data_IF_784917119749
#
_entry.id   IF_784917119749
#
_cell.length_a   1.000
_cell.length_b   1.000
_cell.length_c   1.000
_cell.angle_alpha   90.00
_cell.angle_beta   90.00
_cell.angle_gamma   90.00
#
_symmetry.space_group_name_H-M   'P 1'
#
loop_
_entity.id
_entity.type
_entity.pdbx_description
1 polymer ?
#
# COMPACT_ATOMS: atom_id res chain seq x y z
N UNK A 1 52.94 -21.40 -9.51
CA UNK A 1 51.31 -21.96 -9.89
C UNK A 1 50.53 -21.68 -11.25
N UNK A 2 50.56 -22.28 -12.33
CA UNK A 2 49.75 -21.99 -13.46
C UNK A 2 48.73 -22.90 -13.86
N UNK A 3 48.72 -23.77 -13.45
CA UNK A 3 48.16 -24.86 -13.89
C UNK A 3 46.59 -24.67 -14.11
N UNK A 4 45.88 -24.04 -13.35
CA UNK A 4 44.50 -23.90 -13.18
C UNK A 4 43.92 -23.13 -14.54
N UNK A 5 43.97 -22.87 -15.50
CA UNK A 5 43.04 -22.23 -16.58
C UNK A 5 42.73 -23.23 -17.05
N UNK A 6 43.39 -24.40 -17.31
CA UNK A 6 43.46 -25.58 -18.52
C UNK A 6 42.42 -26.76 -17.91
N UNK A 7 42.12 -26.94 -16.83
CA UNK A 7 41.60 -27.65 -15.66
C UNK A 7 40.09 -27.27 -16.16
N UNK A 8 39.41 -25.66 -15.94
CA UNK A 8 38.39 -25.40 -16.06
C UNK A 8 37.61 -25.63 -16.87
N UNK A 9 38.23 -25.05 -18.16
CA UNK A 9 38.02 -25.46 -19.69
C UNK A 9 37.95 -26.52 -19.92
N UNK A 10 38.17 -27.62 -19.90
CA UNK A 10 37.70 -29.08 -20.02
C UNK A 10 36.73 -29.32 -19.04
N UNK A 11 36.58 -28.85 -17.76
CA UNK A 11 35.01 -28.92 -17.03
C UNK A 11 33.71 -28.47 -17.58
N UNK A 12 33.85 -27.07 -18.40
CA UNK A 12 32.98 -26.22 -19.27
C UNK A 12 32.43 -26.65 -20.94
N UNK A 13 34.05 -27.36 -21.12
CA UNK A 13 34.18 -27.86 -22.40
C UNK A 13 33.40 -29.27 -23.02
N UNK A 14 32.85 -30.04 -22.04
CA UNK A 14 31.97 -31.56 -22.45
C UNK A 14 30.50 -30.59 -22.58
N UNK A 15 29.99 -30.73 -23.88
CA UNK A 15 28.71 -31.55 -24.17
C UNK A 15 29.10 -33.20 -23.01
N UNK A 16 28.23 -32.62 -22.14
CA UNK A 16 27.98 -33.85 -20.89
C UNK A 16 26.92 -34.82 -21.68
N UNK A 17 27.64 -35.80 -21.80
CA UNK A 17 26.52 -37.10 -23.28
C UNK A 17 25.72 -37.77 -21.89
N UNK A 18 24.83 -36.88 -21.30
CA UNK A 18 23.94 -36.93 -20.39
C UNK A 18 23.11 -36.02 -19.89
N UNK A 19 23.71 -34.82 -20.14
CA UNK A 19 23.27 -33.62 -19.53
C UNK A 19 22.41 -33.05 -20.70
N UNK A 20 21.50 -34.09 -21.43
CA UNK A 20 20.20 -33.47 -22.40
C UNK A 20 19.52 -32.93 -21.09
N UNK A 21 19.70 -31.36 -21.00
CA UNK A 21 18.87 -30.49 -20.18
C UNK A 21 17.76 -31.06 -20.93
N UNK A 22 16.76 -31.41 -20.74
CA UNK A 22 15.17 -31.61 -21.31
C UNK A 22 14.88 -30.25 -20.47
N UNK A 23 14.50 -29.25 -20.96
CA UNK A 23 14.35 -27.71 -20.48
C UNK A 23 12.28 -28.63 -19.77
N UNK A 24 11.89 -29.82 -20.47
CA UNK A 24 10.71 -29.68 -20.29
C UNK A 24 10.97 -30.72 -18.58
N UNK A 25 11.99 -31.07 -18.01
CA UNK A 25 11.95 -31.54 -16.53
C UNK A 25 12.42 -30.00 -15.68
N UNK A 26 12.62 -29.10 -16.01
CA UNK A 26 13.28 -27.69 -15.74
C UNK A 26 12.10 -26.79 -15.38
N UNK A 27 11.41 -26.68 -16.34
CA UNK A 27 10.52 -25.81 -16.33
C UNK A 27 9.16 -25.93 -15.17
N UNK A 28 8.92 -27.17 -14.85
CA UNK A 28 7.98 -27.63 -13.65
C UNK A 28 8.53 -26.62 -12.58
N UNK A 29 9.75 -26.91 -12.53
CA UNK A 29 10.42 -26.40 -11.28
C UNK A 29 10.74 -25.13 -11.14
N UNK A 30 10.94 -24.55 -12.16
CA UNK A 30 10.96 -22.86 -12.61
C UNK A 30 9.79 -22.52 -12.33
N UNK A 31 9.27 -23.14 -12.77
CA UNK A 31 7.00 -22.60 -12.74
C UNK A 31 6.91 -22.55 -11.36
N UNK A 32 7.19 -23.36 -10.61
CA UNK A 32 6.86 -23.59 -9.50
C UNK A 32 7.39 -21.98 -8.27
N UNK A 33 8.68 -22.18 -8.17
CA UNK A 33 9.23 -21.20 -7.75
C UNK A 33 8.90 -19.81 -8.29
N UNK A 34 8.95 -19.48 -9.79
CA UNK A 34 8.02 -18.36 -10.61
C UNK A 34 6.41 -18.30 -9.73
N UNK A 35 6.23 -19.05 -9.60
CA UNK A 35 4.59 -18.83 -8.95
C UNK A 35 4.77 -18.55 -7.12
N UNK A 36 5.52 -19.07 -7.10
CA UNK A 36 5.76 -18.93 -5.39
C UNK A 36 6.11 -17.32 -5.17
N UNK A 37 7.12 -16.89 -5.68
CA UNK A 37 7.82 -15.59 -6.16
C UNK A 37 7.12 -14.73 -6.41
N UNK A 38 5.90 -14.52 -7.26
CA UNK A 38 4.81 -13.64 -7.74
C UNK A 38 3.55 -13.87 -6.92
N UNK A 39 3.25 -14.72 -5.87
CA UNK A 39 2.29 -14.80 -4.84
C UNK A 39 2.87 -13.84 -3.77
N UNK A 40 4.29 -13.84 -3.57
CA UNK A 40 4.33 -13.33 -2.28
C UNK A 40 5.22 -11.87 -2.70
N UNK A 41 5.44 -11.20 -4.33
CA UNK A 41 5.26 -9.94 -4.49
C UNK A 41 4.08 -9.11 -4.68
N UNK A 42 2.99 -10.65 -4.99
CA UNK A 42 1.51 -9.85 -5.06
C UNK A 42 1.06 -9.67 -3.31
N UNK A 43 1.55 -10.15 -2.77
CA UNK A 43 1.00 -10.35 -0.70
C UNK A 43 1.91 -8.74 -0.36
N UNK A 44 3.56 -8.80 -0.96
CA UNK A 44 4.18 -7.75 -0.62
C UNK A 44 3.27 -6.30 -1.15
N UNK A 45 3.20 -5.89 -2.52
CA UNK A 45 2.64 -5.09 -2.87
C UNK A 45 1.29 -4.94 -2.11
N UNK A 46 0.47 -5.94 -2.15
CA UNK A 46 -0.95 -5.28 -1.32
C UNK A 46 -0.71 -5.27 -0.08
N UNK A 47 0.32 -5.98 1.24
CA UNK A 47 0.65 -5.30 2.12
C UNK A 47 1.31 -3.57 1.87
N UNK A 48 1.86 -3.84 1.12
CA UNK A 48 2.57 -2.44 1.35
C UNK A 48 1.24 -1.16 0.58
N UNK A 49 0.52 -1.99 -0.14
CA UNK A 49 -0.86 -0.54 -1.04
C UNK A 49 -1.73 -0.48 0.40
N UNK A 50 -1.54 -1.87 0.88
CA UNK A 50 -2.71 -1.76 2.26
C UNK A 50 -2.08 -0.56 3.22
N UNK A 51 -2.07 0.54 3.06
CA UNK A 51 -1.56 2.31 3.49
C UNK A 51 -1.62 1.53 5.12
N UNK A 52 -0.95 1.82 5.99
CA UNK A 52 -0.63 2.12 7.15
C UNK A 52 -2.07 2.38 7.93
N UNK A 53 -2.94 0.98 8.48
CA UNK A 53 -4.20 1.10 8.83
C UNK A 53 -4.27 2.07 10.53
N UNK A 54 -3.43 2.31 10.64
CA UNK A 54 -2.75 2.53 12.51
C UNK A 54 -2.97 4.00 12.67
N UNK A 55 -3.86 4.48 11.69
CA UNK A 55 -4.31 6.03 12.23
C UNK A 55 -5.17 6.70 11.19
N UNK A 56 -5.25 6.86 10.11
CA UNK A 56 -5.92 7.40 9.60
C UNK A 56 -7.54 6.56 9.04
N UNK A 57 -7.90 5.72 8.85
CA UNK A 57 -8.73 5.53 8.64
C UNK A 57 -9.30 4.50 9.46
N UNK A 58 -9.04 4.97 10.91
CA UNK A 58 -9.82 4.87 12.20
C UNK A 58 -10.34 5.90 12.75
N UNK A 59 -10.63 6.90 11.68
CA UNK A 59 -10.92 7.95 11.96
C UNK A 59 -12.74 8.28 11.18
N UNK A 60 -12.62 7.23 10.09
CA UNK A 60 -13.94 7.04 9.29
C UNK A 60 -15.35 7.18 10.46
N UNK A 61 -16.07 7.86 10.45
CA UNK A 61 -17.32 7.87 11.65
C UNK A 61 -16.83 8.57 12.96
N UNK A 62 -15.87 9.23 13.04
CA UNK A 62 -15.93 9.62 14.18
C UNK A 62 -16.34 11.32 13.83
N UNK A 63 -16.64 12.27 15.00
CA UNK A 63 -17.18 13.20 15.38
C UNK A 63 -16.02 14.11 15.52
N UNK A 64 -15.88 15.22 14.73
CA UNK A 64 -15.04 16.25 15.45
C UNK A 64 -15.59 17.94 15.44
N UNK A 65 -14.68 18.79 15.42
CA UNK A 65 -15.07 20.13 15.82
C UNK A 65 -14.16 20.44 14.47
N UNK A 66 -14.70 21.71 13.89
CA UNK A 66 -14.15 22.57 12.76
C UNK A 66 -13.10 23.71 13.94
N UNK A 67 -11.72 23.74 13.73
CA UNK A 67 -10.73 24.75 14.54
C UNK A 67 -10.62 26.07 13.51
N UNK A 68 -10.75 25.86 11.93
CA UNK A 68 -10.62 26.76 10.97
C UNK A 68 -11.68 26.99 9.88
N UNK A 69 -12.27 28.01 9.63
CA UNK A 69 -13.31 27.60 8.83
C UNK A 69 -12.85 26.81 7.59
N UNK A 70 -13.80 26.17 7.07
CA UNK A 70 -13.15 25.15 6.04
C UNK A 70 -13.75 25.68 4.81
N UNK A 71 -13.13 26.04 4.00
CA UNK A 71 -13.27 26.55 2.68
C UNK A 71 -12.50 26.24 1.17
N UNK A 72 -12.86 25.32 0.69
CA UNK A 72 -13.03 24.02 1.12
C UNK A 72 -12.04 23.38 1.93
N UNK A 73 -11.05 23.53 2.11
CA UNK A 73 -9.98 22.81 3.00
C UNK A 73 -9.75 23.64 4.39
N UNK A 74 -9.49 23.44 5.21
CA UNK A 74 -9.36 23.75 6.46
C UNK A 74 -8.87 22.58 7.70
N UNK A 75 -8.87 22.67 8.98
CA UNK A 75 -8.92 21.80 10.05
C UNK A 75 -9.78 21.79 11.12
N UNK A 76 -9.81 20.17 11.65
CA UNK A 76 -10.99 19.75 12.20
C UNK A 76 -9.85 19.44 13.42
N UNK A 77 -10.51 19.39 14.66
CA UNK A 77 -10.27 18.42 15.70
C UNK A 77 -10.84 17.25 16.00
N UNK A 78 -10.36 15.98 16.08
CA UNK A 78 -10.79 14.80 15.85
C UNK A 78 -9.90 14.06 17.08
N UNK A 79 -10.77 13.51 18.25
CA UNK A 79 -10.16 12.90 19.25
C UNK A 79 -8.62 13.69 19.99
N UNK A 80 -8.86 14.94 20.32
CA UNK A 80 -7.87 15.86 20.49
C UNK A 80 -6.50 16.08 19.45
N UNK A 81 -6.70 15.70 18.12
CA UNK A 81 -5.36 15.87 17.44
C UNK A 81 -6.53 16.64 16.44
N UNK A 82 -5.52 17.58 15.85
CA UNK A 82 -5.80 18.68 14.43
C UNK A 82 -5.19 18.18 13.73
N UNK A 83 -6.26 17.32 12.63
CA UNK A 83 -6.41 17.16 11.34
C UNK A 83 -6.81 17.73 10.28
N UNK A 84 -5.78 17.97 8.81
CA UNK A 84 -6.20 18.80 7.80
C UNK A 84 -7.52 18.10 7.25
N UNK A 85 -8.92 18.81 6.63
CA UNK A 85 -9.93 18.23 6.21
C UNK A 85 -10.55 19.24 5.28
N UNK A 86 -11.34 18.27 4.58
CA UNK A 86 -12.01 19.16 3.31
C UNK A 86 -13.31 18.57 3.16
N UNK A 87 -14.35 19.48 3.10
CA UNK A 87 -15.86 19.45 2.69
C UNK A 87 -15.98 18.35 2.23
N UNK A 88 -17.00 17.35 2.27
CA UNK A 88 -17.65 16.52 1.22
C UNK A 88 -18.52 17.18 0.43
N UNK A 89 -19.09 17.63 -0.16
CA UNK A 89 -19.53 18.84 -0.51
C UNK A 89 -19.76 19.91 -1.00
N UNK A 90 -17.88 20.29 -0.70
CA UNK A 90 -17.40 21.56 -1.24
C UNK A 90 -17.89 22.86 -0.64
N UNK A 91 -18.57 22.72 0.13
CA UNK A 91 -19.12 23.69 1.02
C UNK A 91 -18.47 24.58 2.04
N UNK A 92 -18.66 25.81 2.10
CA UNK A 92 -18.23 26.31 3.11
C UNK A 92 -18.47 25.64 4.59
N UNK A 93 -17.55 25.43 5.48
CA UNK A 93 -17.77 24.73 7.03
C UNK A 93 -17.48 25.76 8.14
N UNK A 94 -18.69 26.60 9.14
CA UNK A 94 -17.60 27.63 9.81
C UNK A 94 -17.06 26.89 11.01
N UNK A 95 -16.21 28.14 11.77
CA UNK A 95 -15.19 27.48 12.83
C UNK A 95 -16.06 26.90 13.76
N UNK A 96 -16.04 26.06 14.53
CA UNK A 96 -16.85 25.65 16.10
C UNK A 96 -17.78 24.44 15.64
N UNK A 97 -18.60 24.36 13.91
CA UNK A 97 -18.98 23.68 13.46
C UNK A 97 -19.12 21.96 14.20
N UNK A 98 -19.80 21.24 14.35
CA UNK A 98 -19.93 19.69 14.69
C UNK A 98 -19.61 18.97 12.83
N UNK A 99 -18.78 18.04 12.75
CA UNK A 99 -18.64 17.81 11.84
C UNK A 99 -18.08 15.86 11.61
N UNK A 100 -18.86 15.17 10.82
CA UNK A 100 -18.52 13.65 10.89
C UNK A 100 -17.80 13.77 9.45
N UNK A 101 -16.63 13.17 10.20
CA UNK A 101 -15.54 11.89 9.19
C UNK A 101 -16.06 11.29 8.28
N UNK A 102 -16.48 11.33 6.90
CA UNK A 102 -16.96 10.73 5.83
C UNK A 102 -15.98 9.77 5.31
N UNK A 103 -14.63 10.18 5.00
CA UNK A 103 -13.68 9.60 4.20
C UNK A 103 -12.02 10.48 4.16
N UNK A 104 -11.57 9.12 4.16
CA UNK A 104 -10.10 9.50 3.89
C UNK A 104 -9.11 10.10 2.90
N UNK A 105 -8.70 10.84 2.33
CA UNK A 105 -7.55 10.94 1.43
C UNK A 105 -6.48 11.73 1.02
N UNK A 106 -5.43 10.14 1.87
CA UNK A 106 -4.04 10.58 2.46
C UNK A 106 -3.92 11.02 3.73
N UNK A 107 -3.96 12.06 4.00
CA UNK A 107 -3.64 12.76 5.10
C UNK A 107 -4.72 13.79 5.61
N UNK A 108 -5.76 13.88 4.49
CA UNK A 108 -7.10 14.86 4.38
C UNK A 108 -8.19 14.54 5.05
N UNK A 109 -8.75 14.44 5.87
CA UNK A 109 -9.84 13.95 6.34
C UNK A 109 -10.93 14.91 5.43
N UNK A 110 -11.94 13.96 5.06
CA UNK A 110 -13.11 14.13 4.30
C UNK A 110 -14.49 13.94 5.53
N UNK A 111 -14.86 15.47 5.46
CA UNK A 111 -16.18 15.37 6.61
C UNK A 111 -17.13 16.20 5.98
N UNK A 112 -18.37 15.78 6.77
CA UNK A 112 -19.06 16.26 6.24
C UNK A 112 -19.96 17.15 7.73
N UNK A 113 -21.15 18.14 7.46
CA UNK A 113 -21.28 18.77 8.42
C UNK A 113 -22.65 18.05 9.35
N UNK A 114 -22.76 17.90 10.27
CA UNK A 114 -23.52 17.57 11.27
C UNK A 114 -23.75 15.84 10.92
N UNK A 115 -24.25 15.25 12.19
CA UNK A 115 -24.27 13.81 12.92
C UNK A 115 -24.82 13.30 11.33
N UNK A 116 -23.57 12.52 10.48
CA UNK A 116 -24.69 12.20 9.67
C UNK A 116 -24.96 10.51 10.28
N UNK A 117 -26.49 10.20 10.87
CA UNK A 117 -26.69 8.57 11.28
C UNK A 117 -26.52 7.72 9.94
N UNK A 118 -25.88 6.97 9.82
CA UNK A 118 -26.22 6.26 8.78
C UNK A 118 -27.02 5.18 9.49
N UNK A 119 -28.59 5.41 8.78
CA UNK A 119 -29.66 4.52 8.91
C UNK A 119 -29.10 3.34 7.64
#
# INVERSE_FOLDING_TARGET
MISIPLGSLFLFGTDLPGLSINLINIIPMVLLLAIGVYFLIKLAVQAQKRKPTTGTEGMIGLTGKVTADLQPEGFVMVRGEIWKAKSADGKPILRGTPVTVVGVSGLTLIVDEGERKLT
#
